data_IF_698439710512
#
_entry.id   IF_698439710512
#
_cell.length_a   1.000
_cell.length_b   1.000
_cell.length_c   1.000
_cell.angle_alpha   90.00
_cell.angle_beta   90.00
_cell.angle_gamma   90.00
#
_symmetry.space_group_name_H-M   'P 1'
#
loop_
_entity.id
_entity.type
_entity.pdbx_description
1 polymer ?
#
# COMPACT_ATOMS: atom_id res chain seq x y z
N UNK A 1 -2.41 20.13 5.57
CA UNK A 1 -1.93 21.25 4.94
C UNK A 1 -3.75 21.68 4.19
N UNK A 2 -4.13 22.82 5.07
CA UNK A 2 -5.21 23.68 4.51
C UNK A 2 -5.68 23.38 2.86
N UNK A 3 -4.54 23.82 2.30
CA UNK A 3 -4.46 23.51 1.04
C UNK A 3 -5.04 22.41 -0.14
N UNK A 4 -4.47 21.59 0.89
CA UNK A 4 -5.00 20.10 0.25
C UNK A 4 -6.24 19.64 0.67
N UNK A 5 -6.69 20.13 1.55
CA UNK A 5 -7.93 19.50 2.33
C UNK A 5 -9.23 20.46 2.22
N UNK A 6 -8.37 21.76 1.56
CA UNK A 6 -9.82 22.39 0.49
C UNK A 6 -9.68 22.32 -0.79
N UNK A 7 -8.40 21.64 -1.22
CA UNK A 7 -9.10 20.98 -3.07
C UNK A 7 -9.45 20.03 -2.82
N UNK A 8 -9.74 19.03 -1.71
CA UNK A 8 -10.54 17.66 -1.44
C UNK A 8 -12.05 18.29 -1.41
N UNK A 9 -11.98 18.98 -0.32
CA UNK A 9 -13.25 19.48 0.18
C UNK A 9 -13.84 20.02 -1.50
N UNK A 10 -13.64 20.77 -2.34
CA UNK A 10 -14.08 21.40 -3.19
C UNK A 10 -14.69 20.08 -4.17
N UNK A 11 -13.52 19.33 -4.38
CA UNK A 11 -13.67 17.59 -5.36
C UNK A 11 -14.84 17.07 -4.83
N UNK A 12 -15.24 16.93 -3.11
CA UNK A 12 -16.44 16.38 -3.15
C UNK A 12 -17.91 16.88 -2.78
N UNK A 13 -17.65 18.46 -3.20
CA UNK A 13 -18.77 19.16 -3.26
C UNK A 13 -18.95 18.97 -4.68
N UNK A 14 -18.11 19.13 -5.50
CA UNK A 14 -18.52 19.01 -6.90
C UNK A 14 -18.64 17.83 -7.63
N UNK A 15 -18.13 16.52 -7.29
CA UNK A 15 -18.88 15.22 -7.39
C UNK A 15 -19.15 14.58 -6.81
N UNK A 16 -20.63 15.11 -5.62
CA UNK A 16 -21.01 14.20 -4.25
C UNK A 16 -20.87 12.87 -4.45
N UNK A 17 -21.30 12.26 -5.82
CA UNK A 17 -21.71 10.73 -5.88
C UNK A 17 -19.97 9.97 -6.07
N UNK A 18 -19.02 10.29 -6.47
CA UNK A 18 -18.32 10.29 -6.82
C UNK A 18 -17.04 10.07 -5.89
N UNK A 19 -17.10 11.34 -4.84
CA UNK A 19 -16.17 11.56 -4.09
C UNK A 19 -16.58 11.97 -2.64
N UNK A 20 -16.28 10.90 -1.69
CA UNK A 20 -16.38 11.31 -0.53
C UNK A 20 -14.91 11.21 0.59
N UNK A 21 -15.26 12.85 1.06
CA UNK A 21 -14.07 13.39 1.47
C UNK A 21 -14.37 13.62 3.11
N UNK A 22 -13.77 12.97 4.00
CA UNK A 22 -13.80 12.36 5.51
C UNK A 22 -12.67 13.26 5.89
N UNK A 23 -12.53 14.28 6.63
CA UNK A 23 -11.65 15.16 6.98
C UNK A 23 -11.95 15.29 8.50
N UNK A 24 -11.48 13.67 9.25
CA UNK A 24 -11.10 13.28 10.50
C UNK A 24 -10.25 12.38 10.95
N UNK A 25 -9.96 12.27 12.11
CA UNK A 25 -9.18 10.81 12.76
C UNK A 25 -9.83 10.59 13.67
N UNK A 26 -10.34 9.01 12.91
CA UNK A 26 -11.29 8.56 13.04
C UNK A 26 -10.87 6.80 12.84
N UNK A 27 -10.45 5.75 14.06
CA UNK A 27 -9.86 4.24 13.31
C UNK A 27 -11.08 3.43 12.92
N UNK A 28 -12.34 3.92 13.25
CA UNK A 28 -12.99 2.57 13.00
C UNK A 28 -13.86 3.41 11.43
N UNK A 29 -13.73 4.31 10.97
CA UNK A 29 -13.53 4.80 9.71
C UNK A 29 -12.30 3.86 8.60
N UNK A 30 -11.41 4.53 8.95
CA UNK A 30 -9.97 3.86 8.71
C UNK A 30 -10.19 2.26 8.23
N UNK A 31 -10.64 1.52 9.17
CA UNK A 31 -10.54 0.59 9.19
C UNK A 31 -11.59 -0.10 8.25
N UNK A 32 -12.95 0.43 7.96
CA UNK A 32 -13.83 0.36 7.47
C UNK A 32 -13.72 0.39 5.63
N UNK A 33 -12.69 1.69 5.86
CA UNK A 33 -11.81 1.98 4.37
C UNK A 33 -10.88 1.10 3.88
N UNK A 34 -10.23 0.45 4.53
CA UNK A 34 -9.63 -0.75 4.58
C UNK A 34 -10.20 -2.19 3.95
N UNK A 35 -11.33 -2.34 5.07
CA UNK A 35 -11.82 -3.59 5.05
C UNK A 35 -12.59 -3.77 3.65
N UNK A 36 -13.17 -2.21 2.56
CA UNK A 36 -14.52 -2.26 1.81
C UNK A 36 -13.66 -1.66 0.98
N UNK A 37 -12.45 -0.99 0.68
CA UNK A 37 -11.78 -0.37 -0.64
C UNK A 37 -11.71 -1.85 -1.33
N UNK A 38 -11.76 -1.50 -2.75
CA UNK A 38 -10.44 -2.59 -3.82
C UNK A 38 -9.21 -1.97 -4.17
N UNK A 39 -9.29 -0.79 -4.00
CA UNK A 39 -7.33 -0.30 -3.96
C UNK A 39 -7.58 0.44 -3.43
N UNK A 40 -6.05 0.67 -2.59
CA UNK A 40 -5.30 2.00 -1.88
C UNK A 40 -4.35 2.56 -2.28
N UNK A 41 -4.26 4.09 -2.56
CA UNK A 41 -3.58 4.31 -3.16
C UNK A 41 -2.53 5.40 -1.87
N UNK A 42 -1.12 4.81 -1.80
CA UNK A 42 -0.32 5.77 -1.27
C UNK A 42 1.18 6.34 -2.18
N UNK A 43 0.54 7.59 -2.86
CA UNK A 43 1.42 8.16 -3.71
C UNK A 43 2.92 9.11 -2.59
N UNK A 44 3.41 8.56 -1.96
CA UNK A 44 4.15 9.21 -0.74
C UNK A 44 5.63 9.40 -1.74
N UNK A 45 6.06 10.93 -1.28
CA UNK A 45 7.01 11.28 -1.51
C UNK A 45 8.30 10.44 -1.25
N UNK A 46 7.83 10.31 0.21
CA UNK A 46 9.04 9.85 1.22
C UNK A 46 8.24 8.87 2.26
N UNK A 47 8.82 7.68 2.13
CA UNK A 47 8.02 6.81 3.07
C UNK A 47 8.97 5.86 4.09
N UNK A 48 9.79 5.78 5.16
CA UNK A 48 10.53 5.38 5.68
C UNK A 48 10.28 3.71 5.89
N UNK A 49 8.99 3.56 6.02
CA UNK A 49 8.49 1.95 6.40
C UNK A 49 6.65 2.31 6.04
N UNK A 50 6.03 2.80 6.24
CA UNK A 50 4.50 2.98 6.30
C UNK A 50 4.07 1.82 6.68
N UNK A 51 2.65 2.40 7.12
CA UNK A 51 1.67 1.00 8.07
C UNK A 51 -0.01 1.05 6.80
N UNK A 52 0.35 1.73 6.17
CA UNK A 52 -1.28 1.70 5.59
C UNK A 52 -0.76 0.29 4.69
N UNK A 53 0.17 0.20 3.84
CA UNK A 53 0.17 -0.48 2.60
C UNK A 53 0.18 -2.04 3.33
N UNK A 54 0.40 -1.89 4.81
CA UNK A 54 0.65 -3.35 5.68
C UNK A 54 -1.42 -3.70 5.74
N UNK A 55 -1.43 -2.86 6.00
CA UNK A 55 -3.23 -2.46 6.23
C UNK A 55 -4.02 -2.86 5.05
N UNK A 56 -4.09 -2.76 4.15
CA UNK A 56 -4.58 -3.05 3.26
C UNK A 56 -4.08 -3.92 2.23
N UNK A 57 -2.96 -4.47 2.22
CA UNK A 57 -2.99 -6.09 1.92
C UNK A 57 -3.50 -7.20 3.11
N UNK A 58 -3.76 -6.66 4.10
CA UNK A 58 -4.06 -7.67 5.17
C UNK A 58 -5.74 -7.78 5.34
N UNK A 59 -6.08 -6.74 4.49
CA UNK A 59 -7.37 -6.47 4.49
C UNK A 59 -7.99 -6.86 2.85
N UNK A 60 -6.98 -7.39 1.83
CA UNK A 60 -7.03 -7.51 0.79
C UNK A 60 -7.51 -6.33 -0.36
N UNK A 61 -6.89 -5.01 0.37
CA UNK A 61 -7.41 -3.79 -0.43
C UNK A 61 -5.81 -3.46 -1.13
N UNK A 62 -6.29 -3.22 -2.51
CA UNK A 62 -4.73 -3.67 -3.22
C UNK A 62 -3.92 -2.17 -3.46
N UNK A 63 -2.68 -2.49 -2.66
CA UNK A 63 -1.37 -0.82 -2.58
C UNK A 63 -1.44 -0.63 -4.43
N UNK A 64 -1.42 0.54 -4.27
CA UNK A 64 -0.84 1.34 -5.26
C UNK A 64 -0.01 2.69 -5.17
N UNK A 65 1.06 1.91 -4.98
CA UNK A 65 2.90 3.00 -4.13
C UNK A 65 3.46 3.56 -5.23
N UNK A 66 3.92 4.71 -4.39
CA UNK A 66 5.09 4.99 -5.48
C UNK A 66 6.72 3.84 -4.64
N UNK A 67 7.13 3.73 -5.50
CA UNK A 67 8.21 2.32 -4.85
C UNK A 67 9.61 3.90 -4.16
N UNK A 68 8.97 3.89 -2.89
CA UNK A 68 10.50 4.83 -2.18
C UNK A 68 10.21 4.21 -0.33
N UNK A 69 11.55 4.41 -0.26
CA UNK A 69 11.41 3.65 1.28
C UNK A 69 10.43 2.40 1.74
N UNK A 70 10.11 1.74 2.50
CA UNK A 70 9.59 0.29 3.19
C UNK A 70 8.37 -0.16 1.98
N UNK A 71 7.92 1.20 1.14
CA UNK A 71 6.84 -0.13 0.33
C UNK A 71 7.84 -0.40 -0.73
N UNK A 72 8.70 0.00 -1.29
CA UNK A 72 9.86 -1.07 -2.20
C UNK A 72 9.62 -2.29 -1.70
N UNK A 73 10.07 -2.65 -0.42
CA UNK A 73 9.66 -3.75 0.32
C UNK A 73 8.99 -4.72 0.63
N UNK A 74 7.65 -3.61 0.71
CA UNK A 74 6.15 -4.70 0.90
C UNK A 74 5.48 -4.75 -0.60
N UNK A 75 5.70 -3.74 -1.42
CA UNK A 75 4.45 -4.25 -2.23
C UNK A 75 5.76 -4.82 -3.34
N UNK A 76 5.09 -5.56 -4.42
CA UNK A 76 5.58 -6.48 -5.12
C UNK A 76 4.70 -6.37 -6.33
N UNK A 77 5.21 -5.36 -7.33
CA UNK A 77 4.43 -5.37 -8.75
C UNK A 77 4.06 -6.71 -9.04
N UNK A 78 2.38 -6.84 -9.59
CA UNK A 78 1.90 -7.84 -10.07
C UNK A 78 2.31 -8.04 -11.35
N UNK A 79 2.85 -9.64 -11.98
CA UNK A 79 3.19 -10.32 -12.61
C UNK A 79 2.32 -11.36 -13.24
N UNK A 80 1.31 -10.77 -14.42
CA UNK A 80 0.27 -12.11 -15.09
C UNK A 80 1.31 -13.56 -15.60
N UNK A 81 2.26 -13.08 -15.93
CA UNK A 81 3.10 -14.43 -16.41
C UNK A 81 3.08 -15.84 -14.62
N UNK A 82 4.01 -15.24 -14.07
CA UNK A 82 4.59 -15.36 -13.06
C UNK A 82 3.06 -15.97 -11.86
N UNK A 83 2.18 -14.55 -11.93
CA UNK A 83 0.91 -14.97 -10.99
C UNK A 83 1.65 -14.27 -9.47
N UNK A 84 3.16 -13.97 -9.60
CA UNK A 84 3.38 -13.52 -8.21
C UNK A 84 3.20 -11.94 -8.12
N UNK A 85 3.05 -11.28 -6.91
CA UNK A 85 2.94 -9.87 -6.60
C UNK A 85 1.57 -9.43 -5.81
N UNK A 86 2.02 -8.43 -5.19
CA UNK A 86 0.22 -8.15 -4.31
C UNK A 86 -0.20 -6.95 -4.51
N UNK A 87 0.37 -5.97 -5.46
CA UNK A 87 0.34 -4.41 -5.47
C UNK A 87 1.01 -4.47 -6.88
N UNK A 88 0.43 -2.87 -6.72
CA UNK A 88 1.12 -2.13 -8.22
C UNK A 88 1.93 -1.24 -7.92
N UNK A 89 3.02 -0.55 -8.53
CA UNK A 89 3.89 0.55 -8.51
C UNK A 89 4.44 1.45 -9.49
N UNK A 90 4.94 2.86 -9.20
CA UNK A 90 5.81 3.71 -9.39
C UNK A 90 6.85 4.09 -9.28
N UNK A 91 8.11 4.71 -10.45
CA UNK A 91 8.63 5.42 -9.35
C UNK A 91 8.93 6.73 -9.81
N UNK A 92 8.27 7.17 -10.82
CA UNK A 92 8.42 8.98 -10.64
C UNK A 92 7.42 9.50 -9.83
N UNK A 93 7.65 10.79 -9.13
CA UNK A 93 6.77 11.93 -8.41
C UNK A 93 6.49 12.68 -9.15
N UNK A 94 5.47 11.72 -10.38
CA UNK A 94 4.51 12.86 -10.68
C UNK A 94 3.13 12.31 -11.15
N UNK A 95 1.90 12.66 -12.00
CA UNK A 95 0.93 12.72 -11.86
C UNK A 95 0.88 11.66 -12.96
N UNK A 96 1.80 11.38 -14.15
CA UNK A 96 1.78 10.75 -14.97
C UNK A 96 1.78 9.05 -14.71
N UNK A 97 3.58 9.13 -13.96
CA UNK A 97 3.28 7.58 -13.43
C UNK A 97 2.47 7.24 -12.33
N UNK A 98 1.72 8.25 -11.45
CA UNK A 98 0.91 7.74 -11.04
C UNK A 98 -0.54 6.70 -11.80
N UNK A 99 -0.68 8.01 -12.86
CA UNK A 99 -1.71 7.63 -14.00
C UNK A 99 -2.03 6.07 -14.59
N UNK A 100 -0.75 6.10 -14.81
CA UNK A 100 -0.33 4.84 -15.49
C UNK A 100 -0.50 3.41 -14.51
N UNK A 101 -0.03 3.45 -13.34
CA UNK A 101 0.07 2.45 -12.30
C UNK A 101 -1.34 2.02 -11.96
N UNK A 102 -2.13 3.26 -11.83
CA UNK A 102 -4.12 3.22 -11.23
C UNK A 102 -4.20 2.40 -12.99
N UNK A 103 -4.16 2.97 -13.97
CA UNK A 103 -4.74 2.25 -15.28
C UNK A 103 -4.66 0.62 -15.38
N UNK A 104 -3.08 0.68 -15.22
CA UNK A 104 -2.68 -1.02 -14.86
C UNK A 104 -3.74 -1.48 -13.82
N UNK A 105 -3.82 -0.75 -12.93
CA UNK A 105 -4.30 -1.87 -11.98
C UNK A 105 -5.83 -1.80 -11.94
N UNK A 106 -6.51 -1.02 -12.64
CA UNK A 106 -7.96 -0.84 -13.04
C UNK A 106 -8.29 -2.16 -14.72
N UNK A 107 -7.03 -2.31 -14.98
CA UNK A 107 -7.34 -2.93 -16.05
C UNK A 107 -7.31 -4.79 -16.18
N UNK A 108 -5.99 -5.35 -14.32
CA UNK A 108 -6.42 -6.41 -13.97
C UNK A 108 -7.60 -6.44 -13.11
N UNK A 109 -7.96 -5.29 -12.37
CA UNK A 109 -9.26 -4.88 -11.64
C UNK A 109 -10.42 -5.48 -12.33
N UNK A 110 -10.53 -5.52 -14.03
CA UNK A 110 -11.75 -6.07 -14.83
C UNK A 110 -11.08 -7.40 -15.38
N UNK A 111 -9.98 -8.35 -14.84
CA UNK A 111 -9.85 -9.46 -14.62
C UNK A 111 -10.42 -10.26 -13.75
N UNK A 112 -10.96 -10.97 -13.19
CA UNK A 112 -11.91 -11.79 -12.37
C UNK A 112 -11.30 -12.83 -11.78
N UNK A 113 -10.31 -13.17 -12.94
CA UNK A 113 -8.65 -14.14 -12.36
C UNK A 113 -7.94 -13.76 -11.29
N UNK A 114 -6.97 -12.88 -12.02
CA UNK A 114 -6.27 -11.89 -11.82
C UNK A 114 -6.32 -11.37 -10.73
N UNK A 115 -7.27 -10.58 -10.66
CA UNK A 115 -7.47 -9.76 -9.51
C UNK A 115 -8.05 -11.15 -8.16
N UNK A 116 -8.35 -12.28 -8.70
CA UNK A 116 -8.50 -12.22 -6.79
C UNK A 116 -7.04 -13.59 -6.93
N UNK A 117 -6.36 -13.59 -7.49
CA UNK A 117 -5.02 -14.15 -7.46
C UNK A 117 -4.17 -13.03 -6.82
N UNK A 118 -4.49 -11.60 -7.23
CA UNK A 118 -3.71 -10.59 -6.46
C UNK A 118 -4.07 -10.12 -4.59
N UNK A 119 -5.72 -10.43 -4.79
CA UNK A 119 -6.14 -10.01 -3.70
C UNK A 119 -5.51 -11.29 -2.86
N UNK A 120 -5.73 -12.73 -3.24
CA UNK A 120 -4.98 -13.91 -2.17
C UNK A 120 -3.56 -13.21 -1.87
N UNK A 121 -2.61 -13.50 -2.94
CA UNK A 121 -0.99 -12.69 -2.44
C UNK A 121 -1.32 -11.50 -1.62
N UNK A 122 -1.97 -10.55 -1.44
CA UNK A 122 -1.71 -9.67 -0.43
C UNK A 122 -2.04 -9.82 0.68
N UNK A 123 -3.35 -10.86 0.74
CA UNK A 123 -3.97 -11.36 2.25
C UNK A 123 -2.85 -12.30 2.51
N UNK A 124 -2.26 -13.14 2.16
CA UNK A 124 -1.12 -14.20 2.54
C UNK A 124 0.26 -13.11 2.77
N UNK A 125 0.84 -12.09 2.26
CA UNK A 125 2.02 -11.67 2.33
C UNK A 125 2.09 -11.77 3.90
N UNK A 126 3.36 -12.44 4.24
CA UNK A 126 4.04 -12.50 5.69
C UNK A 126 4.32 -10.73 6.13
N UNK A 127 3.92 -10.25 6.92
CA UNK A 127 4.55 -9.17 7.66
C UNK A 127 3.83 -9.16 8.92
N UNK A 128 4.24 -10.73 9.63
CA UNK A 128 3.98 -10.76 10.84
C UNK A 128 5.55 -10.03 11.68
N UNK A 129 5.19 -9.55 12.74
CA UNK A 129 5.93 -9.01 14.16
C UNK A 129 7.19 -10.06 14.39
N UNK A 130 6.85 -11.50 14.14
CA UNK A 130 7.58 -12.77 14.36
C UNK A 130 9.17 -12.90 13.35
N UNK A 131 8.65 -11.98 11.95
CA UNK A 131 9.80 -12.12 11.11
C UNK A 131 10.38 -11.19 11.44
N UNK A 132 9.88 -10.15 11.66
CA UNK A 132 10.90 -8.60 12.01
C UNK A 132 11.80 -8.76 13.26
N UNK A 133 11.21 -9.56 14.65
CA UNK A 133 11.65 -9.71 15.70
C UNK A 133 13.08 -10.69 15.65
N UNK A 134 12.97 -12.14 14.75
CA UNK A 134 14.14 -12.77 14.34
C UNK A 134 15.33 -12.20 13.69
N UNK A 135 15.24 -11.03 12.86
CA UNK A 135 15.89 -10.20 12.35
C UNK A 135 16.26 -9.50 12.90
N UNK A 136 15.97 -8.38 14.34
CA UNK A 136 16.75 -8.46 15.69
C UNK A 136 17.18 -9.06 16.56
N UNK A 137 17.02 -10.27 16.93
CA UNK A 137 17.88 -11.17 17.65
C UNK A 137 19.04 -11.86 16.55
N UNK A 138 18.99 -12.11 15.71
CA UNK A 138 20.23 -12.31 14.42
C UNK A 138 21.16 -10.82 14.99
N UNK A 139 20.71 -9.83 14.67
CA UNK A 139 21.31 -8.35 14.84
C UNK A 139 22.56 -8.43 16.28
N UNK A 140 21.71 -8.84 17.37
CA UNK A 140 21.67 -8.62 19.08
C UNK A 140 22.87 -9.66 18.60
N UNK A 141 22.73 -10.90 18.23
CA UNK A 141 23.61 -11.90 18.60
C UNK A 141 24.76 -11.25 17.71
N UNK A 142 24.43 -10.74 16.50
CA UNK A 142 25.95 -10.10 15.91
C UNK A 142 26.94 -8.99 16.54
N UNK A 143 25.94 -8.51 17.44
CA UNK A 143 26.57 -7.35 18.27
C UNK A 143 27.07 -7.81 19.74
N UNK A 144 26.59 -9.00 20.55
CA UNK A 144 27.21 -9.63 21.53
C UNK A 144 28.55 -10.20 21.15
N UNK A 145 28.94 -11.00 19.86
CA UNK A 145 30.13 -11.85 19.72
C UNK A 145 30.97 -10.56 19.28
N UNK A 146 30.68 -9.40 18.86
CA UNK A 146 31.65 -8.44 19.08
C UNK A 146 32.57 -7.42 20.04
N UNK A 147 31.69 -8.19 21.42
CA UNK A 147 32.33 -7.09 22.60
C UNK A 147 32.77 -8.32 23.50
N UNK A 148 32.51 -9.63 23.15
CA UNK A 148 33.33 -10.85 23.50
C UNK A 148 34.40 -10.99 23.41
N UNK A 149 34.98 -10.38 21.88
CA UNK A 149 36.54 -10.57 21.33
C UNK A 149 37.14 -9.32 22.11
#
# INVERSE_FOLDING_TARGET
>A
DEKYEEMFRKLGSKYPEKYSVNLKFDIVLAQKIYAGADMFLMPSRYEPCGLGQMYSLRYGTIPIVRYTGGLVDTVKEYDPETKEGNGFGFEGFDSAHLLKAIAKALYFYNSTEDWKTIVKNAMTTDLSWDKSAKEYVKLYQRAKSKVQR
#
